data_IF_421187638998
#
_entry.id   IF_421187638998
#
_cell.length_a   1.000
_cell.length_b   1.000
_cell.length_c   1.000
_cell.angle_alpha   90.00
_cell.angle_beta   90.00
_cell.angle_gamma   90.00
#
_symmetry.space_group_name_H-M   'P 1'
#
loop_
_entity.id
_entity.type
_entity.pdbx_description
1 polymer ?
#
# COMPACT_ATOMS: atom_id res chain seq x y z
N UNK A 1 -14.22 5.15 -4.50
CA UNK A 1 -13.81 6.37 -3.50
C UNK A 1 -12.51 6.90 -3.89
N UNK A 2 -11.48 5.99 -3.67
CA UNK A 2 -10.17 6.79 -4.38
C UNK A 2 -10.15 7.42 -5.60
N UNK A 3 -10.46 6.67 -6.30
CA UNK A 3 -10.73 7.40 -7.82
C UNK A 3 -11.39 8.29 -7.48
N UNK A 4 -12.84 8.68 -6.87
CA UNK A 4 -13.36 9.77 -6.68
C UNK A 4 -13.27 11.05 -6.16
N UNK A 5 -11.92 10.80 -5.07
CA UNK A 5 -11.39 11.51 -4.67
C UNK A 5 -10.12 12.17 -5.36
N UNK A 6 -10.02 11.63 -6.52
CA UNK A 6 -8.51 12.14 -7.19
C UNK A 6 -10.15 13.26 -8.26
N UNK A 7 -11.07 13.19 -8.29
CA UNK A 7 -11.76 14.09 -9.06
C UNK A 7 -12.02 15.18 -8.78
N UNK A 8 -12.34 15.12 -7.28
CA UNK A 8 -12.87 16.01 -6.55
C UNK A 8 -12.27 16.01 -5.44
N UNK A 9 -11.42 16.52 -5.39
CA UNK A 9 -10.54 16.52 -4.28
C UNK A 9 -11.02 18.02 -3.11
N UNK A 10 -12.32 19.15 -2.87
CA UNK A 10 -12.67 19.32 -1.74
C UNK A 10 -13.88 18.31 -1.31
N UNK A 11 -13.85 17.06 -1.99
CA UNK A 11 -14.97 16.13 -1.10
C UNK A 11 -14.42 15.19 -0.02
N UNK A 12 -14.23 15.63 1.42
CA UNK A 12 -13.74 14.95 2.12
C UNK A 12 -14.23 13.76 2.75
N UNK A 13 -15.23 13.96 2.42
CA UNK A 13 -16.42 12.08 2.56
C UNK A 13 -15.92 11.43 1.80
N UNK A 14 -15.57 11.32 0.44
CA UNK A 14 -14.88 10.09 -0.29
C UNK A 14 -13.56 9.61 0.27
N UNK A 15 -12.83 10.85 0.80
CA UNK A 15 -11.31 10.60 1.53
C UNK A 15 -11.67 9.97 2.76
N UNK A 16 -12.76 10.45 3.21
CA UNK A 16 -13.13 9.52 4.90
C UNK A 16 -13.50 7.97 4.63
N UNK A 17 -14.34 7.95 3.99
CA UNK A 17 -14.82 6.47 3.01
C UNK A 17 -14.31 5.51 2.70
N UNK A 18 -12.86 6.44 1.60
CA UNK A 18 -11.70 5.93 1.36
C UNK A 18 -11.15 4.94 2.43
N UNK A 19 -10.64 5.88 3.29
CA UNK A 19 -9.43 5.21 4.59
C UNK A 19 -10.85 4.27 5.26
N UNK A 20 -11.90 4.62 5.57
CA UNK A 20 -12.47 3.26 6.20
C UNK A 20 -12.48 2.08 5.60
N UNK A 21 -12.89 2.23 4.23
CA UNK A 21 -12.81 0.75 3.69
C UNK A 21 -11.31 0.22 3.48
N UNK A 22 -10.09 0.77 3.13
CA UNK A 22 -9.26 0.98 3.47
C UNK A 22 -8.85 -0.16 4.98
N UNK A 23 -9.33 0.58 5.96
CA UNK A 23 -8.73 0.12 6.93
C UNK A 23 -9.62 -1.54 7.32
N UNK A 24 -11.20 -1.06 7.01
CA UNK A 24 -11.73 -2.61 7.25
C UNK A 24 -10.71 -3.64 6.68
N UNK A 25 -10.76 -3.19 4.77
CA UNK A 25 -9.96 -4.56 4.35
C UNK A 25 -8.69 -5.16 5.02
N UNK A 26 -8.14 -3.86 5.37
CA UNK A 26 -6.93 -4.38 6.17
C UNK A 26 -6.63 -5.02 7.08
N UNK A 27 -7.68 -4.78 8.08
CA UNK A 27 -8.01 -5.60 9.06
C UNK A 27 -8.10 -7.41 8.29
N UNK A 28 -9.59 -7.11 7.79
CA UNK A 28 -9.70 -8.48 7.44
C UNK A 28 -8.60 -9.23 6.75
N UNK A 29 -7.91 -8.56 5.87
CA UNK A 29 -6.91 -8.94 5.24
C UNK A 29 -5.97 -10.15 6.28
N UNK A 30 -5.83 -9.04 7.03
CA UNK A 30 -4.81 -9.57 8.20
C UNK A 30 -4.85 -10.78 8.71
N UNK A 31 -6.44 -10.54 8.97
CA UNK A 31 -6.59 -12.12 9.74
C UNK A 31 -6.62 -13.35 9.03
N UNK A 32 -7.24 -13.21 7.77
CA UNK A 32 -7.74 -14.26 6.59
C UNK A 32 -6.45 -14.88 5.57
N UNK A 33 -5.46 -13.67 5.10
CA UNK A 33 -4.59 -13.96 4.51
C UNK A 33 -3.12 -13.95 5.08
N UNK A 34 -2.35 -14.63 4.30
CA UNK A 34 -0.30 -14.89 4.87
C UNK A 34 -0.11 -13.78 3.85
N UNK A 35 0.99 -12.92 4.27
CA UNK A 35 1.69 -11.86 4.34
C UNK A 35 2.66 -11.91 3.21
N UNK A 36 2.39 -12.98 2.36
CA UNK A 36 2.92 -13.34 1.25
C UNK A 36 1.46 -13.53 -0.26
N UNK A 37 0.13 -13.19 0.15
CA UNK A 37 -0.97 -13.46 -0.12
C UNK A 37 -0.89 -12.13 -1.39
N UNK A 38 -0.83 -12.21 -3.07
CA UNK A 38 -0.94 -11.28 -3.84
C UNK A 38 -2.35 -10.08 -3.42
N UNK A 39 -3.16 -10.63 -2.90
CA UNK A 39 -4.31 -10.00 -2.97
C UNK A 39 -4.23 -8.69 -1.70
N UNK A 40 -3.23 -9.49 -0.35
CA UNK A 40 -2.93 -8.60 1.01
C UNK A 40 -1.94 -7.96 0.62
N UNK A 41 -1.35 -8.06 -0.45
CA UNK A 41 0.34 -7.19 -1.01
C UNK A 41 -0.41 -6.26 -1.56
N UNK A 42 -1.30 -6.44 -2.62
CA UNK A 42 -1.39 -5.52 -3.87
C UNK A 42 -3.16 -4.34 -2.57
N UNK A 43 -3.46 -4.96 -1.82
CA UNK A 43 -4.24 -4.15 -0.88
C UNK A 43 -3.25 -3.01 0.22
N UNK A 44 -2.21 -3.49 0.66
CA UNK A 44 -1.28 -2.89 1.28
C UNK A 44 -0.38 -2.02 0.23
N UNK A 45 -0.48 -2.20 -0.99
CA UNK A 45 0.09 -1.30 -1.92
C UNK A 45 -0.87 -0.29 -2.43
N UNK A 46 -1.95 -0.41 -2.80
CA UNK A 46 -2.86 0.72 -2.83
C UNK A 46 -3.09 1.55 -1.60
N UNK A 47 -3.19 0.98 -0.26
CA UNK A 47 -3.40 1.90 0.82
C UNK A 47 -2.57 2.92 1.06
N UNK A 48 -1.35 2.31 0.95
CA UNK A 48 -0.21 3.19 0.96
C UNK A 48 -0.06 4.26 -0.42
N UNK A 49 -0.38 4.00 -1.31
CA UNK A 49 -0.68 5.22 -2.61
C UNK A 49 -1.65 6.04 -2.10
N UNK A 50 -3.05 5.69 -1.37
CA UNK A 50 -3.77 6.51 -1.08
C UNK A 50 -3.53 7.59 -0.01
N UNK A 51 -2.92 6.86 1.11
CA UNK A 51 -2.17 7.53 2.28
C UNK A 51 -1.55 8.84 2.21
N UNK A 52 -0.18 8.38 0.62
CA UNK A 52 0.34 9.14 -0.05
C UNK A 52 -0.37 10.54 -0.89
N UNK A 53 -0.98 10.01 -2.09
CA UNK A 53 -1.47 10.81 -2.82
C UNK A 53 -2.96 11.38 -2.44
N UNK A 54 -3.93 11.16 -1.71
CA UNK A 54 -4.98 11.32 -1.24
C UNK A 54 -5.44 11.74 0.09
N UNK A 55 -4.49 11.56 0.70
CA UNK A 55 -4.35 11.70 2.35
C UNK A 55 -3.51 12.48 3.00
N UNK A 56 -2.45 12.87 2.00
CA UNK A 56 -1.28 13.72 2.43
C UNK A 56 -0.29 13.25 3.82
N UNK A 57 -0.50 11.78 3.67
CA UNK A 57 0.15 11.35 5.14
C UNK A 57 1.61 10.64 4.97
N UNK A 58 2.28 11.09 4.15
CA UNK A 58 3.50 10.64 3.51
C UNK A 58 4.39 9.95 4.65
N UNK A 59 4.15 10.48 5.28
CA UNK A 59 5.02 9.33 6.49
C UNK A 59 4.30 7.93 6.95
N UNK A 60 3.14 7.83 7.05
CA UNK A 60 2.28 6.48 7.37
C UNK A 60 2.33 5.59 6.03
N UNK A 61 1.84 6.25 4.45
CA UNK A 61 2.26 5.74 3.59
C UNK A 61 3.80 4.53 2.99
N UNK A 62 4.66 5.42 3.50
CA UNK A 62 6.31 5.45 4.23
C UNK A 62 6.55 4.10 4.80
N UNK A 63 6.05 3.98 5.92
CA UNK A 63 6.07 3.32 7.26
C UNK A 63 5.20 1.86 6.34
N UNK A 64 4.18 2.10 6.31
CA UNK A 64 3.09 1.10 5.73
C UNK A 64 3.94 0.11 4.74
N UNK A 65 4.58 1.36 3.69
CA UNK A 65 5.10 0.11 2.33
C UNK A 65 6.50 -0.84 2.77
N UNK A 66 7.44 0.31 3.90
CA UNK A 66 8.03 -0.62 4.36
C UNK A 66 7.94 -1.56 5.19
N UNK A 67 7.29 -1.59 6.07
CA UNK A 67 6.62 -2.42 7.06
C UNK A 67 6.06 -3.86 5.71
N UNK A 68 5.19 -3.68 5.25
CA UNK A 68 4.79 -4.36 4.12
C UNK A 68 6.14 -5.62 3.27
N UNK A 69 7.10 -3.99 2.89
CA UNK A 69 7.77 -4.81 2.38
C UNK A 69 9.14 -5.82 2.98
N UNK A 70 9.25 -5.52 4.42
CA UNK A 70 10.14 -6.62 5.42
C UNK A 70 8.91 -7.56 5.51
N UNK A 71 7.60 -7.73 6.02
CA UNK A 71 6.99 -8.40 6.14
C UNK A 71 6.96 -9.42 4.98
N UNK A 72 6.90 -9.21 3.78
CA UNK A 72 6.83 -10.05 2.72
C UNK A 72 7.66 -10.56 2.01
N UNK A 73 9.14 -10.31 2.35
CA UNK A 73 10.58 -10.33 2.26
C UNK A 73 10.67 -11.83 3.45
N UNK A 74 10.84 -11.34 4.46
CA UNK A 74 10.52 -12.93 5.84
C UNK A 74 10.19 -13.95 5.16
N UNK A 75 9.08 -13.37 4.52
CA UNK A 75 8.02 -14.80 4.34
C UNK A 75 7.71 -15.35 2.82
N UNK A 76 9.27 -15.12 2.42
CA UNK A 76 8.75 -15.20 0.88
C UNK A 76 9.12 -16.51 0.76
N UNK A 77 10.35 -17.22 1.58
CA UNK A 77 10.96 -18.74 1.63
C UNK A 77 9.46 -19.55 1.43
N UNK A 78 8.57 -19.28 2.01
CA UNK A 78 7.34 -19.72 2.77
C UNK A 78 6.16 -20.37 1.44
N UNK A 79 6.03 -19.00 0.09
CA UNK A 79 5.10 -18.95 -0.98
C UNK A 79 5.38 -19.99 -1.64
N UNK A 80 4.31 -20.49 -2.36
CA UNK A 80 4.61 -21.30 -3.24
C UNK A 80 5.06 -20.97 -4.68
N UNK A 81 5.85 -21.57 -5.39
CA UNK A 81 6.52 -21.28 -6.29
C UNK A 81 5.96 -20.53 -7.78
N UNK A 82 4.61 -20.91 -7.51
CA UNK A 82 3.17 -20.61 -8.72
C UNK A 82 2.63 -19.15 -8.29
N UNK A 83 3.22 -18.54 -7.46
CA UNK A 83 2.48 -17.24 -6.61
C UNK A 83 3.42 -16.62 -6.95
N UNK A 84 5.27 -17.09 -6.97
CA UNK A 84 6.24 -15.80 -6.47
C UNK A 84 6.33 -15.29 -7.20
N UNK A 85 6.23 -15.18 -8.43
CA UNK A 85 6.02 -13.94 -9.83
C UNK A 85 5.52 -12.71 -9.74
N UNK A 86 4.15 -13.11 -9.28
CA UNK A 86 3.07 -12.16 -9.00
C UNK A 86 3.55 -11.49 -7.70
N UNK A 87 3.90 -12.26 -6.87
CA UNK A 87 4.16 -11.45 -5.74
C UNK A 87 5.60 -10.97 -5.20
N UNK A 88 6.80 -10.72 -6.47
CA UNK A 88 8.33 -10.57 -6.61
C UNK A 88 7.74 -8.82 -7.51
N UNK A 89 6.41 -9.09 -8.18
CA UNK A 89 6.18 -7.74 -8.75
C UNK A 89 5.97 -6.58 -7.66
N UNK A 90 4.55 -7.23 -7.36
CA UNK A 90 4.39 -6.52 -6.08
C UNK A 90 5.10 -6.02 -4.82
N UNK A 91 6.30 -6.35 -4.75
CA UNK A 91 7.25 -5.92 -4.09
C UNK A 91 7.60 -5.18 -4.66
N UNK A 92 8.25 -5.17 -5.95
CA UNK A 92 8.84 -4.34 -6.66
C UNK A 92 8.06 -3.03 -7.01
N UNK A 93 6.94 -3.13 -7.79
CA UNK A 93 6.19 -1.92 -7.22
C UNK A 93 6.25 -0.57 -5.79
N UNK A 94 6.21 -2.08 -4.44
CA UNK A 94 6.54 -1.19 -3.57
C UNK A 94 7.65 -0.26 -3.32
N UNK A 95 8.66 -0.95 -3.83
CA UNK A 95 9.92 -0.40 -3.89
C UNK A 95 10.09 0.90 -4.53
N UNK A 96 9.65 0.63 -5.87
CA UNK A 96 9.44 1.90 -6.93
C UNK A 96 8.83 3.18 -6.19
N UNK A 97 8.13 2.52 -5.77
CA UNK A 97 6.75 3.88 -4.88
C UNK A 97 7.87 4.71 -4.02
N UNK A 98 8.51 3.81 -2.75
CA UNK A 98 9.06 4.17 -1.70
C UNK A 98 10.71 5.42 -1.79
N UNK A 99 10.96 4.68 -3.70
CA UNK A 99 12.01 5.40 -4.25
C UNK A 99 11.90 6.81 -4.59
N UNK A 100 10.81 6.44 -5.50
CA UNK A 100 9.89 7.69 -5.45
C UNK A 100 9.49 8.84 -4.47
N UNK A 101 9.03 8.43 -3.37
CA UNK A 101 8.87 9.45 -1.95
C UNK A 101 10.02 9.50 -1.24
N UNK A 102 10.81 8.92 -1.28
CA UNK A 102 12.16 9.19 -1.05
C UNK A 102 12.81 10.72 -1.65
N UNK A 103 12.77 10.56 -2.78
CA UNK A 103 13.50 11.68 -3.76
C UNK A 103 12.55 13.12 -3.64
N UNK A 104 11.13 12.78 -3.63
CA UNK A 104 10.22 14.05 -3.51
C UNK A 104 10.57 14.31 -1.89
N UNK A 105 10.62 14.46 -0.92
CA UNK A 105 10.81 14.17 0.34
C UNK A 105 12.30 15.19 0.38
N UNK A 106 12.87 15.40 -0.08
CA UNK A 106 14.45 15.83 -0.82
C UNK A 106 14.09 17.30 -1.56
N UNK A 107 13.15 17.45 -2.74
CA UNK A 107 12.81 18.57 -3.17
C UNK A 107 11.91 19.50 -2.93
N UNK A 108 11.25 19.01 -1.52
CA UNK A 108 10.39 19.51 -0.39
C UNK A 108 11.18 20.09 0.66
N UNK A 109 12.22 20.36 0.67
CA UNK A 109 13.15 21.10 1.70
C UNK A 109 13.97 22.43 1.30
#
# INVERSE_FOLDING_TARGET
MRYQSEVDTTNEEFKEKAREAYNEASSVASEVLSATNPVRLGLALNHSVFLYEIADDHKAACDMAHATLQEAVANLSETKKEGQPEVCIILQLLRDNLSIWSTDSVEDE
#
